data_IF_679381114315
#
_entry.id   IF_679381114315
#
_cell.length_a   1.000
_cell.length_b   1.000
_cell.length_c   1.000
_cell.angle_alpha   90.00
_cell.angle_beta   90.00
_cell.angle_gamma   90.00
#
_symmetry.space_group_name_H-M   'P 1'
#
loop_
_entity.id
_entity.type
_entity.pdbx_description
1 polymer ?
#
# COMPACT_ATOMS: atom_id res chain seq x y z
N UNK A 1 33.21 -21.98 -3.73
CA UNK A 1 33.11 -21.04 -3.12
C UNK A 1 31.78 -19.66 -3.33
N UNK A 2 30.83 -20.04 -2.60
CA UNK A 2 29.74 -19.02 -2.45
C UNK A 2 30.37 -17.36 -2.15
N UNK A 3 29.97 -16.59 -3.32
CA UNK A 3 30.20 -15.03 -3.09
C UNK A 3 29.70 -14.47 -1.48
N UNK A 4 30.42 -14.52 -0.73
CA UNK A 4 29.72 -13.42 0.38
C UNK A 4 29.54 -11.70 0.51
N UNK A 5 29.58 -11.45 -0.64
CA UNK A 5 29.22 -9.77 -1.03
C UNK A 5 27.83 -9.80 -0.86
N UNK A 6 27.02 -9.76 0.69
CA UNK A 6 25.72 -9.21 0.86
C UNK A 6 25.75 -7.63 0.41
N UNK A 7 25.24 -7.14 -0.69
CA UNK A 7 25.13 -5.80 -1.08
C UNK A 7 24.52 -5.02 0.50
N UNK A 8 25.95 -4.32 0.77
CA UNK A 8 25.07 -3.18 1.77
C UNK A 8 24.88 -2.27 1.25
N UNK A 9 23.83 -2.28 0.86
CA UNK A 9 23.17 -0.47 -0.16
C UNK A 9 22.19 -0.28 1.39
N UNK A 10 22.46 1.33 1.91
CA UNK A 10 21.85 2.07 2.46
C UNK A 10 20.90 2.71 2.56
N UNK A 11 20.29 2.79 0.91
CA UNK A 11 19.56 4.10 0.59
C UNK A 11 19.14 2.89 -0.77
N UNK A 12 17.75 2.77 -0.55
CA UNK A 12 17.06 2.18 -1.72
C UNK A 12 16.37 3.07 -2.82
N UNK A 13 16.85 3.42 -3.58
CA UNK A 13 16.53 4.58 -4.82
C UNK A 13 15.14 3.59 -5.41
N UNK A 14 14.11 4.17 -4.91
CA UNK A 14 12.70 3.88 -5.84
C UNK A 14 12.15 4.65 -6.85
N UNK A 15 11.44 3.94 -8.19
CA UNK A 15 10.87 4.83 -9.20
C UNK A 15 9.55 4.33 -9.13
N UNK A 16 8.79 5.09 -8.35
CA UNK A 16 6.91 4.61 -8.44
C UNK A 16 6.59 5.80 -9.45
N UNK A 17 5.67 5.23 -10.14
CA UNK A 17 5.02 5.51 -11.43
C UNK A 17 3.80 6.53 -10.69
N UNK A 18 3.31 8.02 -10.87
CA UNK A 18 2.40 8.51 -10.14
C UNK A 18 1.31 8.56 -11.20
N UNK A 19 -0.02 8.28 -11.00
CA UNK A 19 -0.99 8.61 -12.05
C UNK A 19 -1.56 10.03 -11.89
N UNK A 20 -1.40 10.80 -11.29
CA UNK A 20 -1.16 12.27 -11.63
C UNK A 20 -0.58 12.54 -12.39
N UNK A 21 0.69 12.63 -12.50
CA UNK A 21 1.80 13.14 -12.66
C UNK A 21 1.99 12.55 -13.89
N UNK A 22 1.08 11.34 -14.33
CA UNK A 22 1.83 10.38 -15.44
C UNK A 22 3.58 10.35 -16.01
N UNK A 23 4.11 10.24 -14.63
CA UNK A 23 5.39 10.30 -14.53
C UNK A 23 5.83 9.16 -13.49
N UNK A 24 6.68 8.73 -13.88
CA UNK A 24 7.81 7.68 -12.08
C UNK A 24 8.49 9.29 -11.80
N UNK A 25 8.48 8.62 -10.44
CA UNK A 25 9.17 9.97 -9.44
C UNK A 25 9.96 8.97 -8.76
N UNK A 26 11.47 9.47 -8.99
CA UNK A 26 12.64 9.12 -7.99
C UNK A 26 12.40 9.19 -6.47
N UNK A 27 12.34 8.64 -5.55
CA UNK A 27 12.54 8.27 -4.04
C UNK A 27 13.83 8.19 -3.83
N UNK A 28 14.12 8.55 -2.20
CA UNK A 28 15.27 7.76 -1.80
C UNK A 28 14.24 7.30 -0.49
N UNK A 29 14.92 6.03 -0.23
CA UNK A 29 14.57 5.40 1.28
C UNK A 29 15.70 4.63 1.85
N UNK A 30 15.79 5.21 3.50
CA UNK A 30 16.76 4.31 3.57
C UNK A 30 16.71 2.77 4.10
N UNK A 31 17.48 2.11 4.08
CA UNK A 31 17.56 0.90 4.64
C UNK A 31 16.95 0.78 5.86
N UNK A 32 17.43 1.57 6.57
CA UNK A 32 17.32 1.49 8.51
C UNK A 32 15.84 1.65 8.16
N UNK A 33 15.08 3.33 7.87
CA UNK A 33 13.91 2.87 8.09
C UNK A 33 12.47 2.63 7.39
N UNK A 34 13.25 1.49 6.25
CA UNK A 34 12.18 0.45 5.85
C UNK A 34 12.40 -0.20 6.95
N UNK A 35 13.31 -0.73 7.38
CA UNK A 35 13.22 -1.65 8.39
C UNK A 35 12.94 -1.80 9.87
N UNK A 36 12.78 -0.70 10.46
CA UNK A 36 12.10 0.18 11.25
C UNK A 36 10.59 -0.13 11.19
N UNK A 37 9.80 0.70 10.19
CA UNK A 37 8.80 0.70 9.83
C UNK A 37 8.28 -0.67 9.44
N UNK A 38 8.83 -2.23 8.66
CA UNK A 38 8.71 -3.05 8.38
C UNK A 38 7.91 -4.14 9.44
N UNK A 39 8.17 -4.18 10.21
CA UNK A 39 7.71 -4.69 11.89
C UNK A 39 7.16 -6.25 11.06
N UNK A 40 6.39 -6.58 10.17
CA UNK A 40 5.91 -7.93 9.72
C UNK A 40 5.76 -8.04 8.55
N UNK A 41 6.01 -7.31 7.14
CA UNK A 41 6.25 -7.60 6.06
C UNK A 41 5.74 -6.29 4.92
N UNK A 42 5.31 -5.92 5.54
CA UNK A 42 5.28 -4.17 4.24
C UNK A 42 5.08 -2.81 5.20
N UNK A 43 6.08 -2.63 4.68
CA UNK A 43 6.73 -0.66 4.80
C UNK A 43 5.77 -0.21 3.96
N UNK A 44 5.13 1.05 4.37
CA UNK A 44 4.70 2.09 3.51
C UNK A 44 5.06 3.45 3.22
N UNK A 45 6.13 3.72 2.27
CA UNK A 45 6.45 5.22 2.78
C UNK A 45 5.36 5.98 2.04
N UNK A 46 5.08 7.21 2.68
CA UNK A 46 4.24 8.25 1.98
C UNK A 46 5.49 9.41 1.96
N UNK A 47 4.81 9.99 0.45
CA UNK A 47 5.94 10.94 0.07
C UNK A 47 4.67 11.73 -0.66
N UNK A 48 4.72 13.09 -0.36
CA UNK A 48 4.50 14.25 -1.35
C UNK A 48 5.40 15.02 -2.09
N UNK A 49 4.51 15.52 -3.16
CA UNK A 49 5.29 15.85 -4.30
C UNK A 49 4.41 16.87 -5.34
N UNK A 50 4.66 17.47 -6.15
CA UNK A 50 4.26 18.09 -7.49
C UNK A 50 5.03 18.03 -8.55
N UNK A 51 4.13 17.67 -9.94
CA UNK A 51 4.67 17.59 -11.10
C UNK A 51 5.51 18.77 -11.49
N UNK A 52 7.04 18.77 -11.64
CA UNK A 52 7.67 19.68 -12.40
C UNK A 52 7.89 20.24 -13.63
N UNK A 53 7.03 19.13 -14.21
CA UNK A 53 6.66 19.49 -15.99
C UNK A 53 5.08 19.50 -16.36
N UNK A 54 4.39 19.83 -15.82
CA UNK A 54 2.83 20.06 -15.86
C UNK A 54 2.66 20.66 -17.45
N UNK A 55 1.36 19.95 -17.81
CA UNK A 55 0.81 20.26 -19.27
C UNK A 55 0.86 21.89 -19.26
N UNK A 56 0.99 22.75 -19.91
CA UNK A 56 0.92 24.59 -19.79
C UNK A 56 -0.12 24.13 -20.67
N UNK A 57 -0.79 23.43 -21.97
CA UNK A 57 -2.27 23.52 -22.68
C UNK A 57 -3.22 23.18 -21.93
N UNK A 58 -3.01 21.85 -20.79
CA UNK A 58 -4.02 21.94 -20.25
C UNK A 58 -4.51 22.39 -18.94
N UNK A 59 -5.50 23.28 -18.95
CA UNK A 59 -5.86 23.41 -17.70
C UNK A 59 -6.91 23.08 -17.04
N UNK A 60 -6.98 21.32 -17.05
CA UNK A 60 -7.42 20.26 -16.48
C UNK A 60 -6.28 20.05 -15.42
N UNK A 61 -4.76 20.22 -16.09
CA UNK A 61 -3.86 19.25 -15.56
C UNK A 61 -3.63 19.86 -13.68
N UNK A 62 -4.23 19.34 -12.99
CA UNK A 62 -3.82 19.20 -11.60
C UNK A 62 -2.72 18.60 -10.93
N UNK A 63 -1.88 18.17 -12.02
CA UNK A 63 -0.64 17.42 -11.50
C UNK A 63 0.41 18.92 -10.93
N UNK A 64 0.18 19.86 -11.16
CA UNK A 64 0.95 21.10 -10.44
C UNK A 64 0.57 20.85 -8.69
N UNK A 65 -0.75 21.09 -8.06
CA UNK A 65 -1.15 20.75 -7.33
C UNK A 65 -0.42 19.94 -6.52
N UNK A 66 0.39 20.36 -4.91
CA UNK A 66 0.17 18.64 -4.34
C UNK A 66 -0.22 17.89 -3.74
N UNK A 67 0.14 16.56 -4.14
CA UNK A 67 -0.18 15.16 -3.97
C UNK A 67 0.72 14.59 -3.50
N UNK A 68 0.20 13.18 -2.79
CA UNK A 68 1.07 12.21 -1.96
C UNK A 68 0.80 10.87 -3.10
N UNK A 69 2.34 10.29 -3.28
CA UNK A 69 2.19 8.69 -3.51
C UNK A 69 2.71 7.93 -2.31
N UNK A 70 1.77 6.83 -1.79
CA UNK A 70 2.16 5.69 -1.01
C UNK A 70 2.96 4.56 -1.83
N UNK A 71 4.04 4.37 -1.65
CA UNK A 71 4.60 3.08 -2.00
C UNK A 71 4.76 1.78 -0.52
N UNK A 72 4.34 0.85 -0.95
CA UNK A 72 4.42 -0.02 -0.75
C UNK A 72 5.63 -1.02 -0.43
N UNK A 73 6.74 -1.18 0.54
CA UNK A 73 7.40 -2.12 0.12
C UNK A 73 7.25 -3.42 0.91
N UNK A 74 8.03 -4.14 0.41
CA UNK A 74 8.25 -5.71 0.98
C UNK A 74 9.35 -5.92 1.86
N UNK A 75 9.53 -7.17 2.83
CA UNK A 75 10.57 -7.42 3.07
C UNK A 75 12.21 -7.51 2.18
N UNK A 76 11.81 -7.98 0.75
CA UNK A 76 12.97 -8.07 -0.22
C UNK A 76 13.37 -6.43 -0.51
N UNK A 77 12.56 -5.38 0.24
CA UNK A 77 12.88 -4.16 -0.58
C UNK A 77 12.60 -3.97 -1.98
N UNK A 78 11.25 -4.58 -2.13
CA UNK A 78 10.67 -4.69 -3.79
C UNK A 78 9.55 -3.89 -3.70
N UNK A 79 9.35 -2.82 -4.11
CA UNK A 79 8.08 -2.46 -4.76
C UNK A 79 6.66 -2.97 -5.06
N UNK A 80 5.95 -2.98 -4.14
CA UNK A 80 4.73 -4.09 -4.53
C UNK A 80 3.10 -3.88 -4.64
N UNK A 81 3.57 -2.05 -4.60
CA UNK A 81 2.85 -1.29 -4.86
C UNK A 81 2.38 -0.06 -4.93
N UNK A 82 1.82 1.01 -5.51
CA UNK A 82 1.68 2.26 -5.59
C UNK A 82 0.40 2.93 -5.64
N UNK A 83 0.40 4.10 -5.03
CA UNK A 83 -1.13 4.75 -4.85
C UNK A 83 -0.52 6.05 -4.95
N UNK A 84 -1.25 6.96 -5.89
CA UNK A 84 -1.66 8.50 -5.76
C UNK A 84 -2.90 8.78 -5.54
N UNK A 85 -2.28 10.18 -4.66
CA UNK A 85 -4.19 10.85 -4.56
C UNK A 85 -3.54 12.23 -4.27
N UNK A 86 -5.24 13.07 -3.89
CA UNK A 86 -4.45 14.49 -3.42
C UNK A 86 -4.57 14.43 -2.52
N UNK A 87 -4.35 15.07 -1.04
CA UNK A 87 -4.97 15.31 0.50
C UNK A 87 -4.66 14.01 0.89
N UNK A 88 -5.44 13.85 2.01
CA UNK A 88 -4.76 13.01 2.79
C UNK A 88 -4.79 11.32 2.76
N UNK A 89 -6.36 11.34 1.91
CA UNK A 89 -6.79 10.21 1.15
C UNK A 89 -7.32 9.93 0.17
N UNK A 90 -7.28 9.26 -0.85
CA UNK A 90 -7.72 9.11 -1.91
C UNK A 90 -9.22 9.05 -1.82
N UNK A 91 -9.83 9.73 -2.63
CA UNK A 91 -11.50 10.41 -2.85
C UNK A 91 -11.77 8.92 -3.00
N UNK A 92 -12.97 8.63 -2.41
CA UNK A 92 -13.98 7.29 -2.73
C UNK A 92 -14.21 6.89 -4.16
N UNK A 93 -14.62 8.45 -4.97
CA UNK A 93 -14.71 8.26 -6.15
C UNK A 93 -13.28 7.33 -7.19
N UNK A 94 -12.46 7.60 -6.87
CA UNK A 94 -11.47 6.83 -7.23
C UNK A 94 -10.97 5.64 -7.50
N UNK A 95 -11.87 4.52 -6.41
CA UNK A 95 -11.93 3.56 -6.03
C UNK A 95 -13.11 3.06 -7.69
N UNK A 96 -12.69 1.62 -8.61
CA UNK A 96 -13.52 1.48 -9.46
C UNK A 96 -13.88 -0.06 -8.70
N UNK A 97 -14.86 -0.35 -9.10
CA UNK A 97 -15.28 -2.20 -9.00
C UNK A 97 -14.89 -2.80 -9.69
N UNK A 98 -14.45 -4.12 -9.16
CA UNK A 98 -13.71 -5.03 -9.81
C UNK A 98 -14.23 -5.60 -11.46
N UNK A 99 -15.77 -5.63 -11.65
CA UNK A 99 -16.29 -5.27 -12.72
C UNK A 99 -17.51 -4.34 -12.50
N UNK A 100 -17.74 -4.36 -14.07
CA UNK A 100 -19.41 -3.34 -13.88
C UNK A 100 -20.43 -4.14 -13.04
N UNK A 101 -21.01 -3.14 -12.69
CA UNK A 101 -22.24 -3.58 -11.46
C UNK A 101 -21.87 -4.17 -10.30
N UNK A 102 -20.46 -4.80 -9.95
CA UNK A 102 -19.87 -5.30 -8.55
C UNK A 102 -19.79 -4.10 -7.56
N UNK A 103 -19.38 -4.95 -6.30
CA UNK A 103 -19.45 -3.61 -5.76
C UNK A 103 -17.79 -3.46 -5.02
N UNK A 104 -17.33 -2.21 -4.39
CA UNK A 104 -16.17 -1.56 -4.58
C UNK A 104 -15.99 -1.88 -2.65
N UNK A 105 -15.01 -2.83 -2.25
CA UNK A 105 -14.48 -3.79 -1.58
C UNK A 105 -13.51 -2.94 -0.35
N UNK A 106 -13.57 -1.65 0.55
CA UNK A 106 -12.25 -1.02 1.06
C UNK A 106 -12.75 -1.75 2.53
N UNK A 107 -11.13 -2.70 2.57
CA UNK A 107 -10.92 -3.28 4.20
C UNK A 107 -10.59 -1.92 4.75
N UNK A 108 -10.91 -2.14 6.15
CA UNK A 108 -10.41 -1.16 7.05
C UNK A 108 -10.23 -1.53 8.19
N UNK A 109 -8.84 -1.50 8.50
CA UNK A 109 -8.40 -1.93 10.30
C UNK A 109 -9.38 -1.24 11.43
N UNK A 110 -9.76 -1.47 12.00
CA UNK A 110 -10.58 -0.76 13.06
C UNK A 110 -10.36 -0.49 14.73
N UNK A 111 -9.06 -1.48 14.92
CA UNK A 111 -8.39 -1.27 16.41
C UNK A 111 -7.07 -1.50 15.33
N UNK A 112 -6.25 -0.95 16.35
CA UNK A 112 -4.86 -1.08 16.56
C UNK A 112 -4.36 -2.56 17.12
N UNK A 113 -3.33 -3.01 16.25
CA UNK A 113 -3.44 -4.46 16.01
C UNK A 113 -1.49 -4.40 16.57
N UNK A 114 -1.08 -4.68 17.90
CA UNK A 114 0.26 -4.65 17.91
C UNK A 114 0.87 -5.85 17.20
N UNK A 115 2.63 -5.66 17.35
CA UNK A 115 3.14 -7.18 16.83
C UNK A 115 2.77 -7.93 17.51
N UNK A 116 2.82 -8.14 19.11
CA UNK A 116 2.87 -9.35 20.17
C UNK A 116 1.67 -9.99 19.60
N UNK A 117 0.85 -9.49 19.00
CA UNK A 117 -0.49 -10.33 18.48
C UNK A 117 -0.33 -11.51 17.94
N UNK A 118 1.29 -11.55 16.61
CA UNK A 118 1.99 -12.39 15.95
C UNK A 118 2.27 -13.56 17.45
N UNK A 119 2.99 -12.67 18.21
CA UNK A 119 4.31 -13.51 18.99
C UNK A 119 3.60 -14.44 20.30
N UNK A 120 2.18 -14.16 19.94
CA UNK A 120 1.15 -14.32 20.97
C UNK A 120 0.34 -15.92 20.21
N UNK A 121 0.43 -15.77 18.87
CA UNK A 121 -0.12 -16.71 18.21
C UNK A 121 -1.74 -16.24 17.64
N UNK A 122 -2.30 -14.89 18.33
CA UNK A 122 -3.32 -14.64 17.99
C UNK A 122 -4.03 -14.58 16.63
N UNK A 123 -2.89 -14.33 15.46
CA UNK A 123 -2.92 -13.88 14.38
C UNK A 123 -1.57 -14.20 13.41
N UNK A 124 -1.89 -14.93 12.58
CA UNK A 124 -0.38 -14.74 11.65
C UNK A 124 0.11 -13.75 11.16
N UNK A 125 1.58 -14.34 11.09
CA UNK A 125 2.15 -13.20 10.02
C UNK A 125 1.94 -13.09 9.01
N UNK A 126 1.21 -13.95 8.02
CA UNK A 126 0.26 -13.01 6.57
C UNK A 126 -1.03 -12.43 7.31
N UNK A 127 -1.44 -12.67 7.91
CA UNK A 127 -3.16 -11.80 8.53
C UNK A 127 -2.16 -10.27 8.92
N UNK A 128 -1.21 -10.38 9.52
CA UNK A 128 -0.57 -9.36 10.16
C UNK A 128 -0.33 -8.03 9.08
N UNK A 129 0.59 -8.74 7.65
CA UNK A 129 1.04 -7.93 6.63
C UNK A 129 -0.19 -7.72 5.66
N UNK A 130 -1.51 -8.14 5.49
CA UNK A 130 -2.40 -8.08 5.39
C UNK A 130 -3.41 -6.72 6.01
N UNK A 131 -3.48 -7.03 6.91
CA UNK A 131 -3.58 -5.65 8.35
C UNK A 131 -2.82 -4.25 7.63
N UNK A 132 -1.57 -4.48 7.67
CA UNK A 132 -1.10 -3.45 6.90
C UNK A 132 -1.55 -2.47 6.34
N UNK A 133 -2.00 -3.50 5.01
CA UNK A 133 -2.76 -2.99 4.02
C UNK A 133 -3.91 -2.58 4.29
N UNK A 134 -4.45 -2.86 4.84
CA UNK A 134 -6.26 -2.64 5.10
C UNK A 134 -6.63 -0.92 6.00
N UNK A 135 -5.79 -0.17 5.46
CA UNK A 135 -5.68 1.28 5.46
C UNK A 135 -7.10 2.26 5.04
N UNK A 136 -7.56 1.63 4.71
CA UNK A 136 -8.92 2.29 4.02
C UNK A 136 -8.63 3.02 2.42
N UNK A 137 -7.54 2.80 2.26
CA UNK A 137 -6.71 3.13 0.96
C UNK A 137 -6.79 2.49 -0.07
N UNK A 138 -7.35 1.25 0.01
CA UNK A 138 -7.31 -0.14 -1.09
C UNK A 138 -7.95 -0.97 -1.18
N UNK A 139 -8.47 -1.15 -2.38
CA UNK A 139 -9.97 -1.99 -2.30
C UNK A 139 -9.09 -3.76 -2.12
N UNK A 140 -9.80 -4.56 -1.74
CA UNK A 140 -9.82 -5.84 -1.67
C UNK A 140 -8.50 -6.35 -2.89
N UNK A 141 -8.74 -6.49 -3.93
CA UNK A 141 -8.21 -6.24 -5.26
C UNK A 141 -6.56 -6.13 -5.16
N UNK A 142 -6.61 -4.92 -4.99
CA UNK A 142 -5.45 -4.04 -4.51
C UNK A 142 -4.42 -4.40 -3.38
N UNK A 143 -5.60 -4.67 -2.24
CA UNK A 143 -4.71 -5.48 -0.87
C UNK A 143 -4.11 -7.04 -1.60
N UNK A 144 -4.77 -7.70 -2.04
CA UNK A 144 -4.44 -9.10 -2.82
C UNK A 144 -2.80 -8.87 -3.86
N UNK A 145 -2.87 -7.85 -4.43
CA UNK A 145 -1.78 -7.51 -5.51
C UNK A 145 -0.51 -6.87 -4.91
N UNK A 146 -1.15 -6.13 -3.68
CA UNK A 146 0.27 -5.64 -2.79
C UNK A 146 0.95 -6.88 -1.87
N UNK A 147 0.37 -7.48 -1.31
CA UNK A 147 0.59 -8.79 -0.77
C UNK A 147 0.64 -9.88 -1.72
N UNK A 148 0.81 -10.19 -2.85
CA UNK A 148 0.87 -11.29 -3.95
C UNK A 148 0.31 -12.26 -3.34
N UNK A 149 -1.22 -12.24 -3.55
CA UNK A 149 -1.87 -12.99 -2.37
C UNK A 149 -2.98 -13.36 -3.75
N UNK A 150 -4.08 -14.73 -3.66
CA UNK A 150 -5.11 -14.39 -4.58
C UNK A 150 -6.32 -13.31 -4.18
N UNK A 151 -7.04 -13.17 -4.98
CA UNK A 151 -8.43 -12.03 -3.90
C UNK A 151 -8.85 -13.63 -3.27
N UNK A 152 -9.39 -14.68 -3.48
CA UNK A 152 -10.17 -16.06 -2.48
C UNK A 152 -9.30 -15.78 -1.54
N UNK A 153 -8.00 -15.93 -1.53
CA UNK A 153 -7.06 -15.82 -0.01
C UNK A 153 -7.29 -14.83 1.00
N UNK A 154 -7.27 -13.56 0.57
CA UNK A 154 -7.52 -12.15 0.54
C UNK A 154 -8.42 -12.56 1.37
N UNK A 155 -10.50 -12.56 1.10
CA UNK A 155 -11.61 -12.95 0.64
C UNK A 155 -11.73 -13.80 2.23
N UNK A 156 -11.08 -14.97 2.18
CA UNK A 156 -10.99 -15.82 3.23
C UNK A 156 -10.78 -15.80 5.49
N UNK A 157 -9.03 -14.67 4.59
CA UNK A 157 -8.43 -13.87 5.74
C UNK A 157 -9.09 -12.37 6.16
N UNK A 158 -9.89 -12.00 5.48
CA UNK A 158 -10.74 -10.84 5.50
C UNK A 158 -11.92 -11.54 6.35
N UNK A 159 -12.56 -12.59 6.24
CA UNK A 159 -13.51 -13.26 7.61
C UNK A 159 -12.86 -13.82 8.57
N UNK A 160 -11.74 -14.06 8.44
CA UNK A 160 -11.18 -14.79 9.94
C UNK A 160 -11.23 -13.05 10.79
N UNK A 161 -10.67 -12.22 10.03
CA UNK A 161 -9.71 -11.51 10.79
C UNK A 161 -11.29 -10.24 11.12
N UNK A 162 -12.11 -10.58 10.44
CA UNK A 162 -13.47 -9.53 10.97
C UNK A 162 -14.32 -10.47 11.73
N UNK A 163 -14.33 -12.03 11.96
CA UNK A 163 -14.81 -12.08 13.21
C UNK A 163 -13.91 -11.72 14.43
N UNK A 164 -12.47 -11.89 14.42
CA UNK A 164 -11.48 -11.17 15.52
C UNK A 164 -11.83 -9.87 16.03
N UNK A 165 -13.10 -9.31 15.36
CA UNK A 165 -13.48 -7.87 15.26
C UNK A 165 -12.19 -6.81 14.75
N UNK A 166 -11.04 -7.12 13.73
CA UNK A 166 -10.12 -5.95 13.76
C UNK A 166 -10.23 -5.68 12.20
N UNK A 167 -10.84 -6.11 11.50
CA UNK A 167 -11.38 -5.66 10.02
C UNK A 167 -12.70 -5.41 9.75
N UNK A 168 -12.98 -4.24 9.10
CA UNK A 168 -14.40 -4.29 8.35
C UNK A 168 -14.46 -4.13 7.34
N UNK A 169 -15.16 -4.75 6.36
CA UNK A 169 -15.14 -4.22 4.48
C UNK A 169 -16.21 -3.27 4.55
N UNK A 170 -15.85 -2.20 3.75
CA UNK A 170 -17.06 -1.05 3.34
C UNK A 170 -17.58 -1.88 2.26
N UNK A 171 -18.71 -1.65 1.78
CA UNK A 171 -19.01 -2.20 0.20
C UNK A 171 -20.06 -1.17 0.01
N UNK A 172 -19.40 -0.56 -1.47
CA UNK A 172 -20.25 0.23 -2.01
C UNK A 172 -20.64 0.34 -3.48
N UNK A 173 -21.86 0.31 -3.80
CA UNK A 173 -22.58 0.49 -5.17
C UNK A 173 -22.13 1.51 -5.86
#
# INVERSE_FOLDING_TARGET
>A
MQSKVKKYFRIVEIWAWCEICHEMIPMKVSKEEIQEGLELGIYTKKYEHTNPFPDPDDEEDKSRDTHTIFVYIDENYNVTGVKSFFGDAPSMDKFEAPKEGERIRIPIVIKEVPEMSVQLGMITKEQYKVLKTCDGMNTLEQVAEITQKSVEEIEEMMDQLRDKGLVKVIKRS
#
